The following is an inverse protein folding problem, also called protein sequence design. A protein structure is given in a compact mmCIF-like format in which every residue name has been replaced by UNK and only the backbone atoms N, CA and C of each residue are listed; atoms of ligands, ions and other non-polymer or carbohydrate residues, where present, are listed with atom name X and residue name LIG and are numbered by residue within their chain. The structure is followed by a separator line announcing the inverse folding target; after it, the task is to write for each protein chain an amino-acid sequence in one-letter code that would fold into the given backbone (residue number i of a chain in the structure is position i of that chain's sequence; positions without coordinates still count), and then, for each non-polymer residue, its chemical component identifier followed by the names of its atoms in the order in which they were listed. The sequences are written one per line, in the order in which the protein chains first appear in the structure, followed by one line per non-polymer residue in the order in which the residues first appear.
data_IF_659602364154
#
_entry.id   IF_659602364154
#
_cell.length_a   1.000
_cell.length_b   1.000
_cell.length_c   1.000
_cell.angle_alpha   90.00
_cell.angle_beta   90.00
_cell.angle_gamma   90.00
#
_symmetry.space_group_name_H-M   'P 1'
#
loop_
_entity.id
_entity.type
_entity.pdbx_description
1 polymer ?
#
# COMPACT_ATOMS: atom_id res chain seq x y z
N UNK A 1 -50.16 -8.57 -24.89
CA UNK A 1 -50.10 -7.53 -23.96
C UNK A 1 -50.30 -8.63 -22.64
N UNK A 2 -49.03 -8.13 -21.69
CA UNK A 2 -48.76 -8.12 -20.65
C UNK A 2 -47.36 -8.14 -20.34
N UNK A 3 -46.83 -7.36 -20.64
CA UNK A 3 -45.76 -6.59 -19.18
C UNK A 3 -45.92 -7.07 -18.03
N UNK A 4 -45.10 -7.40 -17.22
CA UNK A 4 -44.34 -7.04 -15.69
C UNK A 4 -43.09 -7.57 -15.56
N UNK A 5 -42.50 -6.80 -15.80
CA UNK A 5 -41.06 -6.63 -15.29
C UNK A 5 -41.05 -6.67 -14.02
N UNK A 6 -39.80 -7.39 -13.24
CA UNK A 6 -39.98 -7.92 -11.70
C UNK A 6 -37.95 -7.32 -11.71
N UNK A 7 -37.86 -5.94 -11.61
CA UNK A 7 -36.92 -5.38 -11.09
C UNK A 7 -36.98 -4.36 -10.05
N UNK A 8 -36.68 -5.09 -8.56
CA UNK A 8 -36.98 -4.42 -7.57
C UNK A 8 -36.27 -5.14 -6.35
N UNK A 9 -34.97 -5.52 -5.70
CA UNK A 9 -34.51 -4.44 -4.85
C UNK A 9 -33.23 -4.43 -5.02
N UNK A 10 -32.61 -3.55 -5.66
CA UNK A 10 -30.93 -2.83 -4.71
C UNK A 10 -30.86 -1.82 -4.06
N UNK A 11 -31.03 -2.65 -2.42
CA UNK A 11 -30.26 -2.40 -1.54
C UNK A 11 -28.99 -1.20 -1.65
N UNK A 12 -29.40 0.32 -1.97
CA UNK A 12 -28.80 1.61 -2.27
C UNK A 12 -28.05 1.37 -0.97
N UNK A 13 -26.47 1.30 -0.49
CA UNK A 13 -25.95 1.25 0.35
C UNK A 13 -25.05 2.81 0.02
N UNK A 14 -25.97 3.66 0.80
CA UNK A 14 -25.37 5.08 0.47
C UNK A 14 -24.24 5.49 1.64
N UNK A 15 -23.16 5.97 1.16
CA UNK A 15 -21.67 5.82 1.57
C UNK A 15 -22.53 7.57 1.97
N UNK A 16 -21.87 8.01 3.16
CA UNK A 16 -22.01 9.87 3.75
C UNK A 16 -20.88 10.55 2.97
N UNK A 17 -21.29 11.88 2.63
CA UNK A 17 -20.62 12.95 1.97
C UNK A 17 -19.72 12.91 3.19
N UNK A 18 -18.37 12.95 2.92
CA UNK A 18 -17.15 13.95 3.42
C UNK A 18 -17.64 15.60 3.45
N UNK A 19 -18.22 16.13 3.71
CA UNK A 19 -18.28 17.47 4.34
C UNK A 19 -16.90 18.12 4.88
N UNK A 20 -15.90 19.17 4.04
CA UNK A 20 -14.98 19.44 4.60
C UNK A 20 -15.47 20.68 5.63
N UNK A 21 -14.77 21.04 6.79
CA UNK A 21 -16.03 22.20 7.55
C UNK A 21 -14.07 22.21 8.02
N UNK A 22 -13.89 23.77 7.85
CA UNK A 22 -12.73 24.92 8.32
C UNK A 22 -12.09 24.79 9.05
N UNK A 23 -10.81 24.21 8.67
CA UNK A 23 -9.83 25.31 9.91
C UNK A 23 -8.99 26.27 9.39
N UNK A 24 -10.24 27.17 9.97
CA UNK A 24 -9.68 28.74 9.42
C UNK A 24 -8.64 29.30 11.02
N UNK A 25 -7.59 28.28 11.02
CA UNK A 25 -6.58 28.61 12.63
C UNK A 25 -5.69 29.37 12.14
N UNK A 26 -5.71 30.71 12.31
CA UNK A 26 -5.18 31.96 11.98
C UNK A 26 -3.24 31.55 12.23
N UNK A 27 -2.74 31.78 11.18
CA UNK A 27 -1.14 32.07 11.38
C UNK A 27 -0.90 33.08 11.63
N UNK A 28 -0.06 33.26 13.15
CA UNK A 28 0.39 34.57 13.48
C UNK A 28 1.89 35.31 12.86
N UNK A 29 1.63 35.72 11.93
CA UNK A 29 2.93 36.47 11.27
C UNK A 29 4.06 37.47 12.29
N UNK A 30 5.03 36.63 12.79
CA UNK A 30 6.02 37.35 13.70
C UNK A 30 7.53 36.57 12.99
N UNK A 31 8.13 37.59 12.53
CA UNK A 31 9.20 37.68 12.16
C UNK A 31 9.78 38.18 12.90
N UNK A 32 10.58 38.09 14.24
CA UNK A 32 11.27 38.63 15.25
C UNK A 32 12.82 38.24 15.56
N UNK A 33 13.65 38.54 14.59
CA UNK A 33 15.46 38.38 14.80
C UNK A 33 15.35 38.58 16.30
N UNK A 34 16.16 37.39 16.71
CA UNK A 34 16.88 37.40 18.14
C UNK A 34 18.62 38.13 17.49
N UNK A 35 18.72 39.55 18.30
CA UNK A 35 20.08 39.81 17.76
C UNK A 35 20.87 39.34 18.26
N UNK A 36 22.02 38.91 17.90
CA UNK A 36 23.30 38.33 17.55
C UNK A 36 24.49 38.61 17.69
N UNK A 37 24.65 39.29 18.93
CA UNK A 37 25.48 40.06 19.52
C UNK A 37 26.48 39.57 20.64
N UNK A 38 25.97 38.48 21.53
CA UNK A 38 26.49 38.39 22.92
C UNK A 38 26.81 36.93 23.06
N UNK A 39 27.18 36.51 22.44
CA UNK A 39 27.49 34.98 22.68
C UNK A 39 28.82 34.98 22.02
N UNK A 40 30.20 35.95 21.70
CA UNK A 40 31.28 35.45 21.46
C UNK A 40 32.23 35.90 22.86
N UNK A 41 32.39 34.22 23.35
CA UNK A 41 33.57 34.41 24.33
C UNK A 41 33.65 32.66 24.36
N UNK A 42 35.20 32.25 23.78
CA UNK A 42 36.01 31.22 24.01
C UNK A 42 35.47 30.26 24.26
N UNK A 43 36.21 29.61 23.36
CA UNK A 43 36.64 28.30 23.48
C UNK A 43 37.85 27.73 22.91
N UNK A 44 39.17 27.23 23.18
CA UNK A 44 40.26 26.72 22.19
C UNK A 44 39.95 26.31 21.51
N UNK A 45 40.27 26.23 20.63
CA UNK A 45 40.89 24.31 19.58
C UNK A 45 41.74 23.72 20.06
N UNK A 46 42.11 22.36 20.89
CA UNK A 46 42.75 21.44 20.89
C UNK A 46 41.99 20.16 20.82
N UNK A 47 42.54 18.88 19.65
CA UNK A 47 42.78 17.94 19.94
C UNK A 47 41.57 17.08 19.32
N UNK A 48 42.11 16.16 17.91
CA UNK A 48 41.30 14.87 17.86
C UNK A 48 39.54 14.92 17.54
N UNK A 49 39.31 15.18 15.94
CA UNK A 49 38.36 15.11 15.43
C UNK A 49 37.99 13.25 16.18
N UNK A 50 37.15 13.36 17.22
CA UNK A 50 35.98 12.28 17.24
C UNK A 50 34.78 12.27 16.47
N UNK A 51 34.23 11.98 15.44
CA UNK A 51 33.00 12.59 14.88
C UNK A 51 31.87 11.13 15.79
N UNK A 52 31.76 12.11 16.92
CA UNK A 52 30.44 11.60 17.35
C UNK A 52 29.36 11.03 16.44
N UNK A 53 29.36 9.81 16.06
CA UNK A 53 28.29 9.34 14.83
C UNK A 53 27.05 9.33 15.97
N UNK A 54 25.94 10.53 15.54
CA UNK A 54 24.85 10.67 16.37
C UNK A 54 23.92 9.46 16.34
N UNK A 55 23.31 9.37 17.16
CA UNK A 55 22.31 8.33 17.74
C UNK A 55 21.45 7.52 16.62
N UNK A 56 20.93 8.14 15.71
CA UNK A 56 20.02 8.22 14.66
C UNK A 56 20.56 7.59 13.50
N UNK A 57 22.20 6.70 14.03
CA UNK A 57 22.59 6.29 12.20
C UNK A 57 22.41 5.13 11.94
N UNK A 58 20.82 4.52 12.18
CA UNK A 58 20.46 3.18 11.81
C UNK A 58 20.97 2.92 10.96
N UNK A 59 21.94 2.44 10.49
CA UNK A 59 22.66 1.41 9.02
C UNK A 59 21.50 0.75 8.57
N UNK A 60 20.70 1.21 7.16
CA UNK A 60 19.89 -0.50 6.79
C UNK A 60 20.46 -1.33 6.61
N UNK A 61 20.14 -2.69 7.05
CA UNK A 61 19.95 -3.63 6.16
C UNK A 61 19.78 -4.11 5.01
N UNK A 62 20.42 -4.07 3.91
CA UNK A 62 19.55 -4.27 2.99
C UNK A 62 19.60 -5.46 2.84
N UNK A 63 18.52 -6.50 2.76
CA UNK A 63 18.11 -7.83 2.97
C UNK A 63 18.89 -7.88 1.35
N UNK A 64 19.24 -9.88 1.19
CA UNK A 64 19.41 -9.89 -0.25
C UNK A 64 18.68 -9.57 -1.43
N UNK A 65 19.07 -9.78 -2.45
CA UNK A 65 18.19 -9.21 -3.70
C UNK A 65 17.48 -10.30 -3.63
N UNK A 66 15.60 -9.59 -3.87
CA UNK A 66 14.55 -10.27 -4.35
C UNK A 66 14.01 -10.13 -5.66
N UNK A 67 13.79 -11.34 -6.48
CA UNK A 67 13.32 -11.30 -7.52
C UNK A 67 13.22 -12.30 -8.45
N UNK A 68 13.87 -13.54 -7.83
CA UNK A 68 14.25 -15.08 -9.11
C UNK A 68 12.68 -15.90 -8.48
N UNK A 69 11.63 -15.53 -7.84
CA UNK A 69 10.20 -16.09 -7.42
C UNK A 69 9.93 -16.87 -8.29
N UNK A 70 9.64 -16.32 -9.75
CA UNK A 70 8.80 -16.95 -10.53
C UNK A 70 9.87 -17.08 -11.26
N UNK A 71 10.06 -18.38 -11.38
CA UNK A 71 10.71 -19.82 -12.10
C UNK A 71 9.71 -20.00 -13.07
N UNK A 72 9.45 -20.15 -14.91
CA UNK A 72 8.53 -20.25 -15.14
C UNK A 72 8.93 -21.68 -15.69
N UNK A 73 7.89 -22.91 -15.68
CA UNK A 73 7.73 -23.86 -15.66
C UNK A 73 6.34 -24.62 -16.02
N UNK A 74 6.25 -25.07 -17.18
CA UNK A 74 4.62 -25.43 -17.70
C UNK A 74 3.97 -26.56 -16.70
N UNK A 75 5.33 -27.36 -16.49
CA UNK A 75 4.28 -28.99 -15.52
C UNK A 75 4.08 -28.04 -13.96
N UNK A 76 4.78 -27.51 -13.67
CA UNK A 76 4.29 -27.45 -12.70
C UNK A 76 2.76 -25.89 -12.15
N UNK A 77 3.00 -25.11 -13.15
CA UNK A 77 2.05 -24.57 -13.69
C UNK A 77 0.37 -25.39 -13.89
N UNK A 78 0.53 -25.98 -14.55
CA UNK A 78 -0.64 -26.83 -15.19
C UNK A 78 -0.98 -27.65 -13.59
N UNK A 79 -0.23 -28.42 -13.27
CA UNK A 79 -0.27 -29.29 -12.01
C UNK A 79 -1.25 -28.69 -10.93
N UNK A 80 -0.73 -27.23 -11.12
CA UNK A 80 -0.95 -26.05 -9.42
C UNK A 80 -2.42 -25.56 -10.02
N UNK A 81 -2.71 -24.99 -10.90
CA UNK A 81 -3.60 -24.18 -11.59
C UNK A 81 -4.52 -24.22 -12.94
N UNK A 82 -3.95 -26.09 -13.25
CA UNK A 82 -4.66 -26.26 -14.49
C UNK A 82 -6.16 -26.83 -13.81
N UNK A 83 -7.36 -26.92 -14.88
CA UNK A 83 -8.15 -27.00 -15.09
C UNK A 83 -8.92 -28.20 -14.33
N UNK A 84 -8.22 -29.78 -14.24
CA UNK A 84 -8.17 -31.07 -13.90
C UNK A 84 -7.80 -31.03 -12.26
N UNK A 85 -6.76 -29.57 -11.61
CA UNK A 85 -6.97 -29.44 -10.57
C UNK A 85 -7.78 -29.07 -9.83
N UNK A 86 -8.97 -27.60 -10.29
CA UNK A 86 -9.55 -27.27 -10.21
C UNK A 86 -10.96 -28.11 -10.19
N UNK A 87 -11.24 -29.11 -11.00
CA UNK A 87 -12.56 -29.87 -10.82
C UNK A 87 -12.68 -30.45 -9.40
N UNK A 88 -11.33 -31.27 -9.66
CA UNK A 88 -11.29 -32.21 -8.64
C UNK A 88 -11.36 -31.91 -7.24
N UNK A 89 -11.96 -30.02 -6.80
CA UNK A 89 -12.03 -30.36 -5.45
C UNK A 89 -13.01 -28.90 -5.16
N UNK A 90 -14.30 -29.27 -4.27
CA UNK A 90 -14.68 -28.66 -4.12
C UNK A 90 -15.04 -27.27 -4.50
N UNK A 91 -13.48 -26.26 -3.29
CA UNK A 91 -13.22 -25.43 -3.47
C UNK A 91 -13.09 -24.78 -4.85
N UNK A 92 -12.21 -25.39 -5.47
CA UNK A 92 -11.58 -25.34 -7.14
C UNK A 92 -13.07 -24.89 -8.06
N UNK A 93 -14.08 -25.53 -7.56
CA UNK A 93 -15.26 -25.57 -8.43
C UNK A 93 -15.40 -24.31 -8.09
N UNK A 94 -15.68 -24.08 -6.65
CA UNK A 94 -15.98 -22.21 -6.61
C UNK A 94 -15.53 -21.23 -7.03
N UNK A 95 -13.94 -21.53 -7.35
CA UNK A 95 -13.37 -20.97 -8.05
C UNK A 95 -13.62 -20.07 -9.38
N UNK A 96 -13.91 -21.77 -10.09
CA UNK A 96 -14.43 -21.17 -11.28
C UNK A 96 -15.76 -20.58 -11.49
N UNK A 97 -16.72 -20.94 -10.31
CA UNK A 97 -17.96 -20.74 -10.62
C UNK A 97 -17.94 -18.90 -10.78
N UNK A 98 -17.42 -18.73 -9.36
CA UNK A 98 -16.69 -17.11 -9.35
C UNK A 98 -16.05 -16.30 -10.55
N UNK A 99 -15.51 -17.08 -11.20
CA UNK A 99 -14.93 -16.42 -12.44
C UNK A 99 -15.39 -16.38 -14.07
N UNK A 100 -16.32 -17.62 -14.05
CA UNK A 100 -17.52 -17.33 -15.06
C UNK A 100 -18.46 -16.29 -14.64
N UNK A 101 -18.85 -16.54 -13.54
CA UNK A 101 -20.08 -15.29 -12.94
C UNK A 101 -19.36 -13.74 -13.33
N UNK A 102 -18.38 -13.71 -13.27
CA UNK A 102 -17.12 -12.57 -13.33
C UNK A 102 -16.97 -12.37 -14.66
N UNK A 103 -17.43 -13.40 -15.89
CA UNK A 103 -16.78 -13.07 -16.97
C UNK A 103 -15.29 -13.16 -17.73
N UNK A 104 -14.37 -13.91 -16.90
CA UNK A 104 -12.80 -14.08 -16.88
C UNK A 104 -13.00 -14.97 -18.49
N UNK A 105 -12.28 -14.12 -18.83
CA UNK A 105 -11.81 -15.09 -20.50
C UNK A 105 -11.34 -16.48 -20.33
N UNK A 106 -10.19 -16.43 -19.32
CA UNK A 106 -9.69 -17.61 -19.08
C UNK A 106 -10.30 -17.74 -17.69
N UNK A 107 -10.70 -19.14 -17.45
CA UNK A 107 -11.33 -19.60 -16.18
C UNK A 107 -10.06 -20.41 -15.86
N UNK A 108 -9.20 -20.92 -16.26
CA UNK A 108 -8.17 -21.81 -15.63
C UNK A 108 -6.23 -21.36 -16.63
N UNK A 109 -5.65 -21.63 -16.18
CA UNK A 109 -4.09 -22.08 -16.98
C UNK A 109 -4.12 -23.32 -17.64
#
# INVERSE_FOLDING_TARGET
MLHQDCCTTASSIQWPPATNTEWLGAVPDQCTSPDLSVWTSHIQAEGSGVLQQLPWHHQQIRTGKRGTEYQPKNIKRKRTHGWIKRISTQGGIEVILRRMLKGRKSLSH
#
